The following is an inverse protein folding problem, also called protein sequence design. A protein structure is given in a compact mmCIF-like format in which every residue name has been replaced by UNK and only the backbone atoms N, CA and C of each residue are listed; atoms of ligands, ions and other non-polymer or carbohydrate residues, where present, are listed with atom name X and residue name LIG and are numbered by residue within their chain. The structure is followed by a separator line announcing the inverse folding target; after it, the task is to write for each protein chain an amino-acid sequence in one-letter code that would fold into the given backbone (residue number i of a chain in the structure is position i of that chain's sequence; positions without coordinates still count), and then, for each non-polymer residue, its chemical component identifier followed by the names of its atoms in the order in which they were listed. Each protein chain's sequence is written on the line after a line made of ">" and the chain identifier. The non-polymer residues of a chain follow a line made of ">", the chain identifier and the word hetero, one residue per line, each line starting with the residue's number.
data_IF_803700757611
#
_entry.id   IF_803700757611
#
_cell.length_a   1.000
_cell.length_b   1.000
_cell.length_c   1.000
_cell.angle_alpha   90.00
_cell.angle_beta   90.00
_cell.angle_gamma   90.00
#
_symmetry.space_group_name_H-M   'P 1'
#
loop_
_entity.id
_entity.type
_entity.pdbx_description
1 polymer ?
#
# COMPACT_ATOMS: atom_id res chain seq x y z
N UNK A 1 3.21 20.79 -13.90
CA UNK A 1 3.65 19.61 -14.23
C UNK A 1 5.07 19.45 -14.26
N UNK A 2 5.02 18.94 -14.11
CA UNK A 2 7.04 18.44 -14.01
C UNK A 2 6.84 17.34 -15.34
N UNK A 3 8.15 17.34 -15.37
CA UNK A 3 8.76 16.45 -16.75
C UNK A 3 9.75 15.16 -16.64
N UNK A 4 9.18 14.17 -17.19
CA UNK A 4 10.08 12.64 -16.07
C UNK A 4 10.70 12.47 -17.57
N UNK A 5 12.39 12.50 -18.02
CA UNK A 5 12.88 11.33 -18.50
C UNK A 5 13.48 10.17 -18.32
N UNK A 6 12.74 9.42 -18.65
CA UNK A 6 13.80 7.46 -18.33
C UNK A 6 14.25 7.21 -19.62
N UNK A 7 15.78 6.68 -19.32
CA UNK A 7 16.31 5.85 -20.73
C UNK A 7 15.39 4.60 -20.31
N UNK A 8 15.07 3.40 -21.84
CA UNK A 8 14.19 2.20 -21.34
C UNK A 8 14.62 1.36 -22.90
N UNK A 9 14.95 0.10 -22.74
CA UNK A 9 14.96 -0.71 -23.91
C UNK A 9 13.81 0.00 -25.44
N UNK A 10 14.22 -0.07 -26.54
CA UNK A 10 13.58 0.44 -27.34
C UNK A 10 12.56 -0.40 -27.91
N UNK A 11 12.65 -1.67 -27.78
CA UNK A 11 11.89 -2.34 -28.38
C UNK A 11 10.39 -3.09 -26.85
N UNK A 12 11.07 -2.47 -25.68
CA UNK A 12 10.20 -2.22 -24.71
C UNK A 12 9.48 -1.20 -25.28
N UNK A 13 9.91 -0.06 -25.22
CA UNK A 13 9.18 1.00 -25.62
C UNK A 13 8.18 0.83 -26.52
N UNK A 14 8.59 0.30 -27.75
CA UNK A 14 7.40 -0.48 -29.56
C UNK A 14 6.79 -0.99 -28.78
N UNK A 15 6.97 -1.78 -28.14
CA UNK A 15 5.52 -2.92 -27.47
C UNK A 15 4.42 -2.18 -26.38
N UNK A 16 5.07 -1.38 -25.59
CA UNK A 16 4.15 -0.82 -24.74
C UNK A 16 3.32 0.59 -25.35
N UNK A 17 3.97 0.77 -26.30
CA UNK A 17 2.94 1.76 -27.06
C UNK A 17 2.08 1.32 -27.98
N UNK A 18 2.43 -0.15 -28.63
CA UNK A 18 1.55 -1.03 -29.27
C UNK A 18 0.10 -1.41 -28.77
N UNK A 19 0.31 -2.07 -27.35
CA UNK A 19 0.16 -2.51 -26.35
C UNK A 19 -1.10 -1.23 -25.65
N UNK A 20 -0.52 -0.11 -25.21
CA UNK A 20 -1.39 1.20 -24.82
C UNK A 20 -2.22 1.42 -26.04
N UNK A 21 -2.16 1.44 -27.21
CA UNK A 21 -3.17 1.65 -28.36
C UNK A 21 -4.29 1.13 -28.51
N UNK A 22 -3.81 -0.34 -28.13
CA UNK A 22 -4.61 -1.27 -27.87
C UNK A 22 -5.57 -0.98 -27.44
N UNK A 23 -5.26 -0.52 -25.90
CA UNK A 23 -5.88 -0.30 -24.62
C UNK A 23 -6.68 1.56 -24.57
N UNK A 24 -6.65 1.68 -25.76
CA UNK A 24 -7.54 3.26 -25.72
C UNK A 24 -6.73 4.23 -24.81
N UNK A 25 -5.20 3.67 -24.43
CA UNK A 25 -4.03 4.74 -22.97
C UNK A 25 -2.88 4.87 -24.01
N UNK A 26 -2.33 5.64 -23.42
CA UNK A 26 -0.68 5.97 -23.70
C UNK A 26 -0.25 5.46 -22.14
N UNK A 27 1.28 5.37 -22.88
CA UNK A 27 2.62 4.90 -22.33
C UNK A 27 2.53 6.05 -20.99
N UNK A 28 2.68 7.31 -21.07
CA UNK A 28 2.97 8.18 -19.70
C UNK A 28 1.10 7.99 -19.73
N UNK A 29 0.43 7.65 -19.48
CA UNK A 29 -0.76 7.43 -18.79
C UNK A 29 -1.12 6.13 -17.97
N UNK A 30 -0.22 5.15 -18.40
CA UNK A 30 0.30 4.13 -17.41
C UNK A 30 0.74 4.02 -16.46
N UNK A 31 2.35 5.05 -17.02
CA UNK A 31 3.34 5.42 -15.76
C UNK A 31 3.31 6.25 -14.88
N UNK A 32 1.86 7.48 -15.00
CA UNK A 32 1.08 7.95 -14.55
C UNK A 32 0.53 7.25 -12.77
N UNK A 33 -0.17 6.71 -13.21
CA UNK A 33 -1.73 5.98 -12.62
C UNK A 33 -0.30 4.33 -11.84
N UNK A 34 0.51 4.48 -12.42
CA UNK A 34 1.61 3.76 -11.85
C UNK A 34 2.41 4.28 -10.99
N UNK A 35 2.54 5.26 -10.77
CA UNK A 35 3.52 6.03 -9.84
C UNK A 35 2.28 6.34 -8.46
N UNK A 36 0.76 6.69 -9.22
CA UNK A 36 0.33 7.17 -8.15
C UNK A 36 -0.27 5.65 -7.43
N UNK A 37 -0.25 5.27 -8.00
CA UNK A 37 -0.58 4.03 -7.14
C UNK A 37 1.14 3.36 -6.52
N UNK A 38 1.73 3.55 -6.25
CA UNK A 38 3.44 3.25 -5.94
C UNK A 38 3.41 4.05 -4.97
N UNK A 39 3.07 5.55 -4.85
CA UNK A 39 3.02 6.59 -3.80
C UNK A 39 2.09 6.32 -3.04
N UNK A 40 1.23 6.05 -3.48
CA UNK A 40 -0.19 5.60 -2.64
C UNK A 40 -0.33 4.34 -1.37
N UNK A 41 -0.10 3.40 -2.04
CA UNK A 41 0.45 1.72 -1.11
C UNK A 41 1.49 2.60 -0.16
N UNK A 42 2.97 2.93 -0.42
CA UNK A 42 3.79 2.98 1.19
C UNK A 42 2.82 3.98 2.11
N UNK A 43 2.09 5.11 1.57
CA UNK A 43 1.28 6.35 2.34
C UNK A 43 0.20 5.76 2.98
N UNK A 44 -0.67 4.86 2.64
CA UNK A 44 -1.45 4.23 3.14
C UNK A 44 -1.15 2.95 4.03
N UNK A 45 -0.35 2.03 3.70
CA UNK A 45 0.43 1.52 4.71
C UNK A 45 1.12 2.41 6.47
N UNK A 46 1.78 3.24 5.33
CA UNK A 46 2.36 4.07 6.76
C UNK A 46 1.19 4.88 8.05
N UNK A 47 -0.07 5.55 7.04
CA UNK A 47 -1.00 5.53 7.30
C UNK A 47 -2.17 4.86 8.61
N UNK A 48 -2.19 3.49 7.92
CA UNK A 48 -2.73 2.42 9.05
C UNK A 48 -1.58 2.23 10.22
N UNK A 49 -0.66 1.87 10.18
CA UNK A 49 0.08 1.56 10.87
C UNK A 49 0.46 2.77 11.83
N UNK A 50 0.28 4.18 11.79
CA UNK A 50 0.30 5.10 12.51
C UNK A 50 -0.90 5.28 13.37
N UNK A 51 -2.19 5.29 12.48
CA UNK A 51 -3.49 4.70 12.81
C UNK A 51 -3.56 4.06 13.86
N UNK A 52 -3.01 2.58 13.78
CA UNK A 52 -2.71 1.24 14.60
C UNK A 52 -2.33 2.08 15.83
N UNK A 53 -0.60 2.54 15.92
CA UNK A 53 -0.18 2.66 17.23
C UNK A 53 -0.98 3.65 17.92
N UNK A 54 -1.48 4.58 17.10
CA UNK A 54 -2.14 5.67 17.93
C UNK A 54 -3.53 5.31 19.00
N UNK A 55 -3.96 4.55 18.25
CA UNK A 55 -5.34 3.93 18.66
C UNK A 55 -4.60 2.73 20.06
N UNK A 56 -3.84 2.18 19.69
CA UNK A 56 -3.37 1.12 21.11
C UNK A 56 -2.90 2.04 22.01
N UNK A 57 -2.01 3.13 21.67
CA UNK A 57 -1.48 3.96 22.83
C UNK A 57 -2.41 4.43 23.67
N UNK A 58 -4.10 4.35 22.97
CA UNK A 58 -4.80 5.02 23.98
C UNK A 58 -6.15 4.01 24.46
N UNK A 59 -5.74 2.85 23.91
CA UNK A 59 -6.55 1.32 24.21
C UNK A 59 -6.06 1.61 25.86
N UNK A 60 -7.24 1.34 26.80
CA UNK A 60 -7.21 1.11 27.77
C UNK A 60 -7.84 -0.63 28.18
N UNK A 61 -7.63 -1.40 27.46
CA UNK A 61 -7.92 -2.71 26.98
C UNK A 61 -6.35 -3.55 27.56
N UNK A 62 -6.25 -2.96 28.66
CA UNK A 62 -5.18 -3.90 29.26
C UNK A 62 -6.11 -4.98 30.21
N UNK A 63 -5.80 -6.73 29.90
CA UNK A 63 -6.09 -7.48 31.06
C UNK A 63 -5.85 -6.72 32.84
N UNK A 64 -5.89 -5.74 32.62
CA UNK A 64 -5.35 -5.10 33.86
C UNK A 64 -4.18 -6.22 34.75
N UNK A 65 -4.27 -6.50 36.00
CA UNK A 65 -3.33 -7.70 36.62
C UNK A 65 -4.45 -9.04 36.49
N UNK A 66 -4.93 -9.33 36.03
CA UNK A 66 -5.36 -10.65 35.90
C UNK A 66 -4.96 -11.40 34.67
N UNK A 67 -3.87 -12.17 35.64
CA UNK A 67 -3.43 -13.12 34.73
C UNK A 67 -4.58 -14.33 34.97
N UNK A 68 -4.94 -15.16 33.52
CA UNK A 68 -5.35 -16.33 33.27
C UNK A 68 -4.72 -17.89 33.47
N UNK A 69 -4.86 -18.73 34.81
CA UNK A 69 -4.33 -19.74 34.25
C UNK A 69 -5.07 -20.84 33.40
N UNK A 70 -4.40 -21.36 32.72
CA UNK A 70 -5.23 -22.87 31.61
C UNK A 70 -6.86 -23.44 32.33
N UNK A 71 -6.30 -23.96 33.44
CA UNK A 71 -7.61 -24.10 34.10
C UNK A 71 -8.30 -23.42 34.30
N UNK A 72 -8.23 -21.63 34.85
CA UNK A 72 -9.69 -20.93 34.88
C UNK A 72 -10.18 -21.00 33.70
N UNK A 73 -9.49 -20.91 32.57
CA UNK A 73 -10.34 -20.82 31.23
C UNK A 73 -10.99 -21.99 30.97
N UNK A 74 -10.82 -23.11 31.50
CA UNK A 74 -11.93 -24.17 31.39
C UNK A 74 -12.87 -24.86 32.16
N UNK A 75 -13.26 -24.03 32.96
CA UNK A 75 -14.50 -24.02 33.72
C UNK A 75 -15.01 -23.29 33.39
N UNK A 76 -16.56 -24.56 33.04
CA UNK A 76 -17.32 -24.34 32.59
C UNK A 76 -18.85 -24.65 33.80
#
# INVERSE_FOLDING_TARGET
>A
MANLTISVDDELLRRARVRAAQLGTSVNAVLREYMETWVGQDEGREQAIRSLLRRSARARSGRGGRTWSRDDLHAR
#
